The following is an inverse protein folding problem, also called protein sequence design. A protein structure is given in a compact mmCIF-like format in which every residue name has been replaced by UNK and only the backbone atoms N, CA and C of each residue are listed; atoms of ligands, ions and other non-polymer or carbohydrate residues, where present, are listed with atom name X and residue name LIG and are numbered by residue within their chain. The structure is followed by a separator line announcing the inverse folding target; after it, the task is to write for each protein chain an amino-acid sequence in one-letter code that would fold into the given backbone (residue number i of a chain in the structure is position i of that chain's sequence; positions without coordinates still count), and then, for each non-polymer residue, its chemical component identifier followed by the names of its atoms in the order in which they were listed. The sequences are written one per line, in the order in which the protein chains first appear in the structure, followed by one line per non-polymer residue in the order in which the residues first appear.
data_IF_250970044827
#
_entry.id   IF_250970044827
#
_cell.length_a   1.000
_cell.length_b   1.000
_cell.length_c   1.000
_cell.angle_alpha   90.00
_cell.angle_beta   90.00
_cell.angle_gamma   90.00
#
_symmetry.space_group_name_H-M   'P 1'
#
loop_
_entity.id
_entity.type
_entity.pdbx_description
1 polymer ?
#
# COMPACT_ATOMS: atom_id res chain seq x y z
N UNK A 1 62.16 -21.97 13.83
CA UNK A 1 62.63 -21.41 12.59
C UNK A 1 61.27 -21.07 11.92
N UNK A 2 61.47 -19.14 11.21
CA UNK A 2 60.24 -18.35 10.88
C UNK A 2 60.66 -18.75 9.30
N UNK A 3 60.16 -19.61 8.35
CA UNK A 3 60.13 -19.91 7.23
C UNK A 3 59.22 -18.31 6.86
N UNK A 4 60.02 -17.53 6.34
CA UNK A 4 59.60 -16.47 5.81
C UNK A 4 58.67 -16.53 4.19
N UNK A 5 57.35 -16.27 3.97
CA UNK A 5 56.77 -16.47 2.71
C UNK A 5 57.37 -15.55 1.84
N UNK A 6 58.07 -16.43 0.32
CA UNK A 6 58.64 -15.67 -0.74
C UNK A 6 57.73 -14.35 -0.90
N UNK A 7 58.07 -13.25 -1.14
CA UNK A 7 57.65 -11.70 -1.09
C UNK A 7 56.66 -11.82 -2.88
N UNK A 8 57.18 -12.82 -3.71
CA UNK A 8 56.73 -13.52 -4.58
C UNK A 8 55.07 -14.16 -4.56
N UNK A 9 55.06 -15.27 -4.10
CA UNK A 9 54.13 -15.99 -3.94
C UNK A 9 53.01 -14.89 -3.67
N UNK A 10 53.78 -14.34 -2.41
CA UNK A 10 52.46 -13.06 -1.28
C UNK A 10 51.74 -12.66 -2.36
N UNK A 11 52.07 -12.17 -3.01
CA UNK A 11 52.04 -10.67 -4.24
C UNK A 11 50.81 -11.25 -5.12
N UNK A 12 51.06 -12.67 -5.66
CA UNK A 12 50.47 -13.38 -6.28
C UNK A 12 49.33 -13.41 -5.74
N UNK A 13 49.36 -14.44 -4.58
CA UNK A 13 48.13 -14.63 -3.35
C UNK A 13 47.27 -13.38 -3.33
N UNK A 14 47.49 -12.58 -3.24
CA UNK A 14 46.74 -10.76 -2.97
C UNK A 14 46.24 -10.52 -4.30
N UNK A 15 46.97 -10.73 -5.59
CA UNK A 15 45.79 -10.24 -6.75
C UNK A 15 44.71 -11.38 -6.80
N UNK A 16 45.49 -12.60 -6.79
CA UNK A 16 44.29 -13.83 -6.55
C UNK A 16 43.09 -13.46 -5.97
N UNK A 17 43.22 -13.03 -4.53
CA UNK A 17 42.42 -12.81 -4.19
C UNK A 17 41.44 -10.75 -4.14
N UNK A 18 42.44 -10.26 -4.78
CA UNK A 18 41.65 -9.23 -5.36
C UNK A 18 40.26 -9.62 -6.49
N UNK A 19 41.29 -10.39 -7.03
CA UNK A 19 40.19 -10.70 -8.38
C UNK A 19 39.00 -11.38 -8.24
N UNK A 20 39.00 -12.59 -7.64
CA UNK A 20 38.42 -13.32 -7.06
C UNK A 20 37.11 -12.75 -6.38
N UNK A 21 37.37 -11.51 -5.30
CA UNK A 21 36.52 -10.50 -5.10
C UNK A 21 35.89 -9.24 -5.38
N UNK A 22 36.61 -9.22 -6.93
CA UNK A 22 36.00 -8.08 -7.82
C UNK A 22 35.24 -8.89 -8.08
N UNK A 23 35.36 -10.44 -8.63
CA UNK A 23 34.18 -11.09 -9.94
C UNK A 23 32.87 -11.83 -8.80
N UNK A 24 33.05 -11.34 -7.38
CA UNK A 24 31.96 -11.55 -6.43
C UNK A 24 31.03 -10.37 -6.11
N UNK A 25 31.79 -9.61 -5.64
CA UNK A 25 31.27 -8.00 -5.49
C UNK A 25 30.48 -7.27 -6.73
N UNK A 26 31.24 -7.62 -7.99
CA UNK A 26 30.77 -6.80 -9.36
C UNK A 26 29.36 -7.40 -9.67
N UNK A 27 28.83 -8.25 -9.59
CA UNK A 27 27.35 -8.40 -9.95
C UNK A 27 26.48 -8.33 -8.88
N UNK A 28 26.86 -8.47 -7.70
CA UNK A 28 25.57 -8.02 -6.68
C UNK A 28 25.95 -5.98 -6.58
N UNK A 29 26.94 -5.26 -7.16
CA UNK A 29 26.55 -4.16 -6.94
C UNK A 29 26.14 -3.87 -8.39
N UNK A 30 26.06 -4.69 -9.53
CA UNK A 30 25.25 -4.18 -10.39
C UNK A 30 23.64 -4.50 -9.96
N UNK A 31 23.57 -5.57 -9.66
CA UNK A 31 22.24 -5.87 -9.39
C UNK A 31 21.31 -4.79 -8.10
N UNK A 32 22.12 -4.49 -7.29
CA UNK A 32 21.73 -3.49 -6.33
C UNK A 32 21.62 -2.57 -6.99
N UNK A 33 22.51 -1.66 -7.67
CA UNK A 33 22.31 -0.57 -8.83
C UNK A 33 20.73 -0.51 -9.79
N UNK A 34 21.10 -1.65 -10.19
CA UNK A 34 19.57 -2.10 -11.23
C UNK A 34 18.39 -2.32 -9.96
N UNK A 35 17.95 -2.65 -8.82
CA UNK A 35 17.15 -2.75 -8.11
C UNK A 35 16.80 -1.53 -7.62
N UNK A 36 17.49 -0.44 -7.57
CA UNK A 36 17.59 0.68 -6.80
C UNK A 36 17.19 1.67 -7.72
N UNK A 37 17.54 1.39 -9.06
CA UNK A 37 17.14 2.57 -10.53
C UNK A 37 15.82 1.75 -10.47
N UNK A 38 15.17 0.50 -10.52
CA UNK A 38 13.86 0.03 -10.63
C UNK A 38 12.84 0.58 -9.41
N UNK A 39 13.33 0.50 -8.34
CA UNK A 39 12.48 0.71 -7.33
C UNK A 39 12.21 2.54 -7.40
N UNK A 40 12.97 3.26 -7.62
CA UNK A 40 13.11 5.22 -7.83
C UNK A 40 12.49 5.21 -8.75
N UNK A 41 11.99 4.42 -10.20
CA UNK A 41 11.83 4.75 -11.30
C UNK A 41 10.28 4.33 -11.22
N UNK A 42 9.83 3.23 -10.33
CA UNK A 42 8.06 3.05 -9.65
C UNK A 42 7.39 3.52 -8.79
N UNK A 43 8.53 4.24 -7.66
CA UNK A 43 8.11 5.38 -6.69
C UNK A 43 7.72 6.51 -7.49
N UNK A 44 8.56 7.12 -8.51
CA UNK A 44 8.47 8.40 -9.38
C UNK A 44 7.37 8.39 -10.05
N UNK A 45 7.76 7.11 -11.29
CA UNK A 45 5.70 6.71 -11.85
C UNK A 45 4.89 6.80 -10.93
N UNK A 46 4.66 6.21 -10.38
CA UNK A 46 3.30 6.30 -8.55
C UNK A 46 2.83 8.18 -8.14
N UNK A 47 4.48 8.59 -8.09
CA UNK A 47 4.11 10.07 -7.42
C UNK A 47 3.43 10.63 -8.56
N UNK A 48 4.35 10.83 -10.04
CA UNK A 48 3.82 11.48 -11.01
C UNK A 48 1.94 11.33 -11.44
N UNK A 49 1.66 10.05 -11.42
CA UNK A 49 0.42 9.40 -11.45
C UNK A 49 -0.51 9.68 -10.59
N UNK A 50 0.00 10.06 -9.20
CA UNK A 50 -1.03 10.14 -8.00
C UNK A 50 -1.31 12.02 -7.70
N UNK A 51 -0.11 12.44 -8.48
CA UNK A 51 0.21 13.96 -8.67
C UNK A 51 -1.73 14.66 -8.29
N UNK A 52 -2.76 14.42 -9.53
CA UNK A 52 -3.84 14.83 -9.48
C UNK A 52 -4.58 14.13 -8.80
N UNK A 53 -4.33 12.90 -7.98
CA UNK A 53 -5.08 12.16 -7.24
C UNK A 53 -6.06 12.94 -6.48
N UNK A 54 -7.25 12.74 -6.23
CA UNK A 54 -7.90 13.18 -5.00
C UNK A 54 -9.31 12.41 -5.15
N UNK A 55 -9.85 12.69 -3.48
CA UNK A 55 -11.17 11.70 -3.57
C UNK A 55 -11.71 12.62 -2.41
N UNK A 56 -13.10 12.58 -2.60
CA UNK A 56 -13.98 12.98 -1.41
C UNK A 56 -15.12 11.75 -1.10
N UNK A 57 -15.44 11.88 0.14
CA UNK A 57 -16.78 11.74 0.77
C UNK A 57 -17.97 11.77 0.53
N UNK A 58 -18.82 11.24 0.06
CA UNK A 58 -20.27 12.03 -0.23
C UNK A 58 -20.87 12.25 0.88
N UNK A 59 -20.57 13.27 1.87
CA UNK A 59 -21.15 13.00 3.16
C UNK A 59 -22.83 12.84 3.44
N UNK A 60 -23.52 13.38 2.15
CA UNK A 60 -24.68 12.92 1.97
C UNK A 60 -25.76 11.57 2.23
N UNK A 61 -24.39 10.52 1.84
CA UNK A 61 -24.69 9.37 1.77
C UNK A 61 -24.49 8.36 3.30
N UNK A 62 -25.37 8.50 4.08
CA UNK A 62 -25.73 7.72 5.12
C UNK A 62 -25.25 8.62 6.19
N UNK A 63 -24.43 8.39 7.58
CA UNK A 63 -23.65 9.36 8.59
C UNK A 63 -22.65 9.90 8.05
N UNK A 64 -22.53 10.81 7.86
CA UNK A 64 -21.14 11.60 7.51
C UNK A 64 -20.25 10.97 6.28
N UNK A 65 -20.81 9.77 5.55
CA UNK A 65 -20.92 9.85 4.09
C UNK A 65 -20.37 7.66 3.98
N UNK A 66 -20.76 7.73 5.65
CA UNK A 66 -20.59 6.05 5.74
C UNK A 66 -21.94 5.40 6.07
N UNK A 67 -22.19 4.06 5.67
CA UNK A 67 -23.13 3.52 6.11
C UNK A 67 -22.52 1.92 7.19
N UNK A 68 -22.95 1.72 8.40
CA UNK A 68 -22.23 0.54 8.90
C UNK A 68 -23.40 -0.02 9.37
N UNK A 69 -23.54 -1.31 8.57
CA UNK A 69 -25.16 -2.48 9.32
C UNK A 69 -24.25 -3.70 9.56
N UNK A 70 -23.88 -3.67 11.21
CA UNK A 70 -23.85 -4.54 11.82
C UNK A 70 -25.09 -5.83 11.88
N UNK A 71 -24.82 -7.09 11.68
CA UNK A 71 -26.00 -7.62 11.32
C UNK A 71 -25.03 -9.82 12.06
N UNK A 72 -25.86 -10.64 12.33
CA UNK A 72 -25.60 -11.82 12.74
C UNK A 72 -25.04 -12.52 11.91
N UNK A 73 -24.81 -12.17 10.28
CA UNK A 73 -24.18 -12.74 9.65
C UNK A 73 -23.16 -12.62 8.39
N UNK A 74 -23.50 -10.92 8.66
CA UNK A 74 -22.46 -10.61 8.09
C UNK A 74 -22.26 -8.77 8.23
N UNK A 75 -21.63 -8.35 8.20
CA UNK A 75 -21.54 -6.68 8.57
C UNK A 75 -20.71 -6.37 7.27
N UNK A 76 -21.45 -5.15 6.96
CA UNK A 76 -21.59 -4.53 5.73
C UNK A 76 -21.01 -2.99 6.41
N UNK A 77 -19.79 -2.59 5.41
CA UNK A 77 -19.34 -1.26 5.53
C UNK A 77 -19.30 -0.92 4.07
N UNK A 78 -19.96 0.11 3.71
CA UNK A 78 -20.00 1.42 2.37
C UNK A 78 -20.18 2.44 2.38
N UNK A 79 -19.40 3.15 1.69
CA UNK A 79 -19.64 4.67 1.90
C UNK A 79 -19.70 4.97 0.32
N UNK A 80 -19.53 6.22 0.18
CA UNK A 80 -20.25 7.02 -1.22
C UNK A 80 -18.83 8.00 -1.48
N UNK A 81 -17.59 7.01 -2.17
CA UNK A 81 -16.63 8.51 -2.60
C UNK A 81 -16.82 9.23 -4.08
N UNK A 82 -16.40 10.24 -4.07
CA UNK A 82 -16.41 11.40 -5.02
C UNK A 82 -15.45 11.48 -5.79
N UNK A 83 -14.77 11.54 -7.15
CA UNK A 83 -13.42 11.22 -7.58
C UNK A 83 -13.29 12.83 -7.75
N UNK A 84 -12.60 13.87 -6.99
CA UNK A 84 -12.62 15.00 -7.17
C UNK A 84 -10.94 15.74 -8.05
N UNK A 85 -10.31 14.84 -8.46
CA UNK A 85 -9.17 15.25 -8.92
C UNK A 85 -9.75 14.56 -10.61
N UNK A 86 -8.30 14.58 -10.82
CA UNK A 86 -7.70 14.96 -12.58
C UNK A 86 -7.84 13.14 -13.01
N UNK A 87 -7.61 12.32 -12.19
CA UNK A 87 -6.99 10.87 -12.80
C UNK A 87 -8.41 9.94 -12.07
N UNK A 88 -8.09 9.02 -13.31
CA UNK A 88 -9.20 7.60 -12.88
C UNK A 88 -8.38 7.18 -11.72
N UNK A 89 -9.25 6.61 -10.84
CA UNK A 89 -9.32 6.13 -9.33
C UNK A 89 -9.61 4.22 -9.70
N UNK A 90 -8.99 3.68 -9.09
CA UNK A 90 -9.20 2.01 -9.14
C UNK A 90 -8.34 1.55 -7.85
N UNK A 91 -8.59 0.13 -7.04
CA UNK A 91 -8.40 -0.62 -6.24
C UNK A 91 -8.39 0.27 -4.95
N UNK A 92 -9.59 0.50 -4.28
CA UNK A 92 -9.77 0.96 -3.28
C UNK A 92 -9.69 0.16 -1.75
N UNK A 93 -9.04 0.39 -0.82
CA UNK A 93 -9.41 -0.25 0.38
C UNK A 93 -9.90 0.54 1.82
N UNK A 94 -10.18 -0.58 2.37
CA UNK A 94 -11.21 0.10 4.16
C UNK A 94 -10.35 0.11 4.76
N UNK A 95 -9.76 0.69 5.66
CA UNK A 95 -8.95 0.54 6.73
C UNK A 95 -10.03 1.32 8.05
N UNK A 96 -10.15 0.15 9.08
CA UNK A 96 -11.28 0.46 10.30
C UNK A 96 -10.30 0.35 11.27
N UNK A 97 -10.63 1.28 12.51
CA UNK A 97 -9.80 1.17 13.37
C UNK A 97 -11.21 0.88 14.99
N UNK A 98 -10.44 0.26 15.75
CA UNK A 98 -11.67 -0.65 16.54
C UNK A 98 -10.92 -0.32 17.70
N UNK A 99 -11.44 0.30 18.59
CA UNK A 99 -11.23 0.18 20.45
C UNK A 99 -11.79 -0.96 20.78
N UNK A 100 -10.90 -2.39 21.11
CA UNK A 100 -10.95 -3.64 21.78
C UNK A 100 -10.53 -3.48 23.01
N UNK A 101 -11.52 -3.70 24.09
CA UNK A 101 -11.34 -3.76 25.24
C UNK A 101 -10.12 -4.49 25.80
N UNK A 102 -9.95 -5.47 24.93
CA UNK A 102 -8.74 -6.28 25.39
C UNK A 102 -7.46 -6.60 24.81
N UNK A 103 -7.53 -5.57 23.47
CA UNK A 103 -6.34 -5.25 22.68
C UNK A 103 -6.12 -3.72 22.29
N UNK A 104 -6.99 -2.80 22.81
CA UNK A 104 -6.75 -1.09 22.74
C UNK A 104 -7.16 -1.27 21.04
N UNK A 105 -6.70 0.17 20.35
CA UNK A 105 -6.66 0.03 18.89
C UNK A 105 -6.44 -1.19 18.19
N UNK A 106 -7.32 -1.39 17.39
CA UNK A 106 -6.50 -2.52 16.05
C UNK A 106 -7.42 -2.18 15.11
N UNK A 107 -6.41 -2.19 14.29
CA UNK A 107 -6.12 -1.29 12.75
C UNK A 107 -6.62 -3.00 12.04
N UNK A 108 -7.95 -2.76 11.13
CA UNK A 108 -8.49 -3.86 10.07
C UNK A 108 -7.94 -2.94 9.08
N UNK A 109 -7.32 -3.93 7.98
CA UNK A 109 -8.13 -4.06 6.96
C UNK A 109 -8.91 -4.71 5.59
N UNK A 110 -9.85 -4.10 5.24
CA UNK A 110 -10.79 -4.96 4.17
C UNK A 110 -10.71 -4.23 3.23
N UNK A 111 -11.05 -5.72 2.43
CA UNK A 111 -10.92 -5.54 0.93
C UNK A 111 -12.51 -5.18 0.86
N UNK A 112 -12.78 -4.60 -0.92
CA UNK A 112 -13.98 -4.19 -1.70
C UNK A 112 -14.49 -5.27 -1.99
N UNK A 113 -15.54 -5.47 -1.96
CA UNK A 113 -16.56 -6.63 -2.93
C UNK A 113 -15.90 -5.83 -4.11
N UNK A 114 -16.13 -7.45 -4.98
CA UNK A 114 -15.81 -7.10 -6.10
C UNK A 114 -16.86 -6.35 -6.91
N UNK A 115 -18.03 -6.53 -6.78
CA UNK A 115 -19.03 -5.52 -7.85
C UNK A 115 -19.24 -4.38 -6.98
N UNK A 116 -18.95 -3.64 -6.06
CA UNK A 116 -18.53 -2.38 -5.59
C UNK A 116 -16.88 -1.89 -6.06
N UNK A 117 -15.99 -2.59 -5.90
CA UNK A 117 -15.15 -2.16 -6.34
C UNK A 117 -14.67 -1.37 -7.36
N UNK A 118 -13.71 -0.25 -7.46
CA UNK A 118 -13.18 0.13 -9.32
C UNK A 118 -12.37 -0.58 -9.63
N UNK A 119 -11.78 -1.15 -10.68
CA UNK A 119 -10.99 -2.31 -11.24
C UNK A 119 -10.54 -0.82 -11.98
N UNK A 120 -8.99 -1.50 -12.96
CA UNK A 120 -8.23 -0.84 -14.02
C UNK A 120 -9.27 -0.80 -14.83
N UNK A 121 -10.20 -1.25 -15.27
CA UNK A 121 -11.11 -1.50 -16.94
C UNK A 121 -12.08 -0.78 -16.09
N UNK A 122 -12.81 -0.64 -15.07
CA UNK A 122 -13.71 0.13 -14.90
C UNK A 122 -13.62 1.32 -13.93
N UNK A 123 -12.54 2.04 -14.24
CA UNK A 123 -12.15 2.97 -13.26
C UNK A 123 -13.18 4.47 -12.55
N UNK A 124 -13.08 4.75 -11.15
CA UNK A 124 -13.85 5.93 -10.91
C UNK A 124 -13.06 7.04 -11.98
N UNK A 125 -13.82 7.69 -13.03
CA UNK A 125 -13.43 8.55 -13.35
C UNK A 125 -13.63 9.79 -13.04
N UNK A 126 -12.83 11.15 -13.07
CA UNK A 126 -12.51 13.01 -12.44
C UNK A 126 -14.18 13.11 -12.70
N UNK A 127 -14.85 13.79 -11.36
CA UNK A 127 -16.40 14.27 -11.04
C UNK A 127 -17.47 13.18 -11.31
N UNK A 128 -16.49 11.45 -11.42
CA UNK A 128 -17.51 11.05 -10.78
C UNK A 128 -17.85 10.44 -9.72
N UNK A 129 -19.20 9.82 -8.91
CA UNK A 129 -19.42 9.18 -7.83
C UNK A 129 -19.55 7.63 -8.21
N UNK A 130 -18.81 7.00 -6.85
CA UNK A 130 -19.53 4.99 -6.77
C UNK A 130 -19.79 5.15 -5.28
N UNK A 131 -20.63 4.05 -5.03
CA UNK A 131 -20.65 3.42 -3.98
C UNK A 131 -19.62 2.67 -3.90
N UNK A 132 -18.61 2.27 -2.49
CA UNK A 132 -17.91 1.26 -2.41
C UNK A 132 -18.54 0.59 -1.18
N UNK A 133 -18.23 -0.87 -1.27
CA UNK A 133 -18.79 -1.26 -0.05
C UNK A 133 -17.45 -2.37 0.39
N UNK A 134 -17.63 -3.18 1.66
CA UNK A 134 -17.10 -4.36 1.85
C UNK A 134 -17.94 -5.17 2.88
N UNK A 135 -17.70 -6.29 2.71
CA UNK A 135 -18.56 -7.30 3.55
C UNK A 135 -17.66 -8.21 3.53
N UNK A 136 -17.82 -8.43 5.36
CA UNK A 136 -16.69 -8.87 6.29
C UNK A 136 -17.48 -9.86 7.41
N UNK A 137 -17.04 -11.12 7.63
CA UNK A 137 -17.70 -11.95 8.12
C UNK A 137 -17.12 -12.66 9.91
N UNK A 138 -16.23 -11.58 9.42
CA UNK A 138 -15.49 -11.82 11.71
C UNK A 138 -16.56 -10.69 12.23
N UNK A 139 -16.83 -11.25 13.53
CA UNK A 139 -17.50 -10.15 14.19
C UNK A 139 -16.06 -9.31 14.87
N UNK A 140 -17.08 -7.87 14.43
CA UNK A 140 -16.01 -7.09 15.21
C UNK A 140 -16.32 -6.92 17.06
N UNK A 141 -15.65 -7.48 17.16
CA UNK A 141 -15.60 -7.17 18.71
C UNK A 141 -14.89 -6.10 19.22
N UNK A 142 -15.34 -4.78 19.26
CA UNK A 142 -15.01 -3.59 19.80
C UNK A 142 -15.78 -2.69 19.43
N UNK A 143 -15.63 -1.28 19.58
CA UNK A 143 -16.20 0.03 19.13
C UNK A 143 -15.41 0.46 18.03
N UNK A 144 -16.06 0.89 16.95
CA UNK A 144 -15.40 1.47 16.19
C UNK A 144 -15.05 2.95 16.20
N UNK A 145 -14.13 3.40 15.62
CA UNK A 145 -13.57 4.55 16.10
C UNK A 145 -13.01 5.63 14.79
N UNK A 146 -12.57 5.17 14.31
CA UNK A 146 -12.30 5.43 12.70
C UNK A 146 -12.34 4.44 11.51
N UNK A 147 -13.19 5.34 10.45
CA UNK A 147 -13.18 4.69 8.87
C UNK A 147 -12.20 5.37 8.11
N UNK A 148 -10.90 4.92 7.08
CA UNK A 148 -10.14 5.51 6.62
C UNK A 148 -10.26 4.63 5.04
N UNK A 149 -10.33 5.29 3.93
CA UNK A 149 -10.92 5.28 2.63
C UNK A 149 -9.75 4.98 2.00
N UNK A 150 -8.78 4.28 1.48
CA UNK A 150 -7.15 4.26 0.89
C UNK A 150 -7.54 3.86 -0.27
N UNK A 151 -6.76 4.42 -1.40
CA UNK A 151 -6.57 3.77 -2.76
C UNK A 151 -5.50 3.75 -2.86
N UNK A 152 -5.00 1.80 -3.01
CA UNK A 152 -3.92 1.17 -3.35
C UNK A 152 -3.19 1.45 -4.54
N UNK A 153 -3.73 1.98 -5.34
CA UNK A 153 -3.21 2.27 -6.50
C UNK A 153 -2.26 4.07 -5.80
N UNK A 154 -2.80 4.75 -5.12
CA UNK A 154 -2.61 6.39 -4.88
C UNK A 154 -2.40 6.07 -3.25
N UNK A 155 -1.74 5.56 -2.81
CA UNK A 155 -1.30 4.92 -1.31
C UNK A 155 -1.47 6.61 -0.68
N UNK A 156 -0.75 7.55 -0.83
CA UNK A 156 -1.05 8.76 -0.04
C UNK A 156 -2.01 9.66 -0.18
N UNK A 157 -3.24 9.09 -0.94
CA UNK A 157 -4.65 9.76 -1.38
C UNK A 157 -5.44 8.92 -0.57
N UNK A 158 -6.16 9.57 0.51
CA UNK A 158 -7.16 8.68 1.49
C UNK A 158 -8.21 9.95 1.81
N UNK A 159 -9.24 9.55 2.10
CA UNK A 159 -10.07 10.20 3.10
C UNK A 159 -10.69 9.11 4.41
N UNK A 160 -10.63 10.22 5.51
CA UNK A 160 -10.70 9.49 7.03
C UNK A 160 -12.43 10.29 7.60
N UNK A 161 -12.86 9.46 8.06
CA UNK A 161 -13.92 10.11 9.25
C UNK A 161 -13.94 9.23 10.30
N UNK A 162 -13.96 10.44 11.75
CA UNK A 162 -14.35 9.58 12.81
C UNK A 162 -15.80 9.53 12.83
N UNK A 163 -15.89 8.43 14.09
CA UNK A 163 -17.62 7.68 13.92
C UNK A 163 -18.00 7.94 15.22
#
# INVERSE_FOLDING_TARGET
MRKGVDPLISTILLVALVVALAAFISPWAFNLAVDTTNQTTEETNMQIRCQNAAYDVDTTYGTNGFTFDISTASDILSTRIVNTGLVNMYNFSFEVFFNSSDEGLVVKELSMNDTFQKTKALPLKPGASAVLRAIFTEDLNGTLQKVKVRNLACPSVFVESDV
#
